data_IF_139574650196
#
_entry.id   IF_139574650196
#
_cell.length_a   1.000
_cell.length_b   1.000
_cell.length_c   1.000
_cell.angle_alpha   90.00
_cell.angle_beta   90.00
_cell.angle_gamma   90.00
#
_symmetry.space_group_name_H-M   'P 1'
#
loop_
_entity.id
_entity.type
_entity.pdbx_description
1 polymer ?
#
# COMPACT_ATOMS: atom_id res chain seq x y z
N UNK A 1 8.18 -5.86 -4.68
CA UNK A 1 8.74 -4.09 -4.69
C UNK A 1 8.67 -3.76 -6.21
N UNK A 2 8.08 -2.42 -6.22
CA UNK A 2 7.80 -2.08 -7.67
C UNK A 2 9.62 -1.73 -8.05
N UNK A 3 9.60 -1.82 -9.52
CA UNK A 3 11.00 -1.29 -9.72
C UNK A 3 11.16 -0.12 -9.64
N UNK A 4 10.21 0.92 -10.21
CA UNK A 4 10.47 2.52 -9.92
C UNK A 4 10.80 2.85 -8.35
N UNK A 5 10.33 1.88 -7.67
CA UNK A 5 10.30 2.66 -6.14
C UNK A 5 12.44 1.92 -5.89
N UNK A 6 12.80 0.72 -6.29
CA UNK A 6 13.63 -0.15 -6.24
C UNK A 6 14.70 1.27 -6.95
N UNK A 7 14.68 1.87 -8.21
CA UNK A 7 15.21 2.75 -9.05
C UNK A 7 15.26 3.93 -7.87
N UNK A 8 14.17 4.64 -7.52
CA UNK A 8 14.47 6.11 -6.59
C UNK A 8 15.07 5.70 -4.93
N UNK A 9 15.20 4.56 -4.52
CA UNK A 9 15.67 4.10 -3.31
C UNK A 9 17.72 4.08 -3.99
N UNK A 10 17.54 4.12 -4.75
CA UNK A 10 19.44 3.70 -5.86
C UNK A 10 19.36 5.14 -5.69
N UNK A 11 18.56 6.26 -6.18
CA UNK A 11 19.05 7.52 -6.68
C UNK A 11 19.05 8.16 -5.48
N UNK A 12 18.27 8.35 -4.77
CA UNK A 12 18.16 8.48 -3.39
C UNK A 12 19.58 8.48 -2.34
N UNK A 13 20.10 7.53 -2.16
CA UNK A 13 20.85 6.58 -1.97
C UNK A 13 22.53 7.29 -2.57
N UNK A 14 22.86 8.32 -3.70
CA UNK A 14 23.45 8.90 -4.07
C UNK A 14 24.36 7.90 -5.29
N UNK A 15 23.76 6.79 -5.62
CA UNK A 15 24.53 5.81 -6.58
C UNK A 15 25.20 6.67 -8.01
N UNK A 16 25.39 7.80 -8.07
CA UNK A 16 25.47 8.13 -9.89
C UNK A 16 25.59 9.47 -10.27
N UNK A 17 25.75 10.32 -8.78
CA UNK A 17 25.76 11.97 -9.20
C UNK A 17 27.03 12.06 -8.22
N UNK A 18 27.97 12.47 -9.03
CA UNK A 18 29.49 13.14 -8.01
C UNK A 18 29.77 14.45 -8.12
N UNK A 19 28.90 15.79 -7.33
CA UNK A 19 29.41 16.75 -7.47
C UNK A 19 30.66 17.45 -7.13
N UNK A 20 31.40 18.31 -8.17
CA UNK A 20 32.64 18.80 -8.04
C UNK A 20 32.62 20.11 -7.39
N UNK A 21 33.59 20.55 -6.26
CA UNK A 21 33.51 22.05 -6.23
C UNK A 21 33.23 22.80 -7.13
N UNK A 22 34.16 22.77 -8.32
CA UNK A 22 34.09 23.72 -9.47
C UNK A 22 32.47 23.50 -10.37
N UNK A 23 31.73 23.05 -9.78
CA UNK A 23 30.07 22.86 -10.22
C UNK A 23 29.12 24.21 -9.24
N UNK A 24 30.07 24.30 -8.41
CA UNK A 24 29.09 25.34 -6.94
C UNK A 24 28.82 26.58 -7.96
N UNK A 25 29.89 27.36 -8.81
CA UNK A 25 29.66 28.82 -8.90
C UNK A 25 28.37 28.41 -9.97
N UNK A 26 28.29 28.04 -10.81
CA UNK A 26 27.48 27.69 -11.89
C UNK A 26 25.84 27.27 -11.33
N UNK A 27 25.29 26.03 -10.44
CA UNK A 27 24.94 26.29 -9.77
C UNK A 27 24.35 27.52 -8.90
N UNK A 28 24.82 28.02 -8.13
CA UNK A 28 24.43 28.90 -7.58
C UNK A 28 24.18 30.24 -8.80
N UNK A 29 25.10 30.38 -9.84
CA UNK A 29 24.40 31.49 -10.93
C UNK A 29 23.12 30.64 -11.63
N UNK A 30 23.03 29.09 -11.74
CA UNK A 30 21.16 29.24 -12.66
C UNK A 30 20.74 29.50 -11.12
N UNK A 31 20.48 28.93 -10.21
CA UNK A 31 19.34 29.13 -9.04
C UNK A 31 18.88 30.62 -9.22
N UNK A 32 20.43 31.15 -8.89
CA UNK A 32 19.48 33.44 -9.14
C UNK A 32 19.22 33.93 -10.05
N UNK A 33 19.65 33.32 -11.45
CA UNK A 33 19.32 33.87 -12.36
C UNK A 33 17.62 33.03 -12.90
N UNK A 34 17.43 32.09 -12.38
CA UNK A 34 15.98 31.66 -12.59
C UNK A 34 15.25 32.00 -11.25
N UNK A 35 15.25 32.94 -10.31
CA UNK A 35 15.34 33.09 -8.71
C UNK A 35 14.63 34.60 -9.14
N UNK A 36 13.68 34.72 -8.23
CA UNK A 36 12.92 36.03 -8.14
C UNK A 36 14.30 36.99 -7.49
N UNK A 37 14.45 36.42 -6.21
CA UNK A 37 15.88 36.77 -5.44
C UNK A 37 17.13 37.21 -6.33
N UNK A 38 18.10 38.33 -6.08
CA UNK A 38 19.48 38.43 -6.52
C UNK A 38 20.28 37.35 -5.61
N UNK A 39 19.81 37.22 -4.87
CA UNK A 39 20.66 36.66 -3.45
C UNK A 39 20.62 35.07 -3.64
N UNK A 40 21.76 34.72 -3.79
CA UNK A 40 21.73 33.05 -3.92
C UNK A 40 20.85 32.70 -2.42
N UNK A 41 21.50 33.12 -1.14
CA UNK A 41 20.29 32.49 0.19
C UNK A 41 19.06 32.97 0.23
N UNK A 42 19.03 33.62 -0.20
CA UNK A 42 17.39 33.64 -0.64
C UNK A 42 16.71 33.11 -1.92
N UNK A 43 17.13 32.93 -2.73
CA UNK A 43 16.89 32.08 -4.20
C UNK A 43 16.73 30.63 -3.67
N UNK A 44 17.58 30.27 -2.73
CA UNK A 44 17.35 28.59 -2.47
C UNK A 44 16.32 28.63 -1.80
N UNK A 45 15.75 29.15 -1.16
CA UNK A 45 13.90 29.03 -0.46
C UNK A 45 12.70 29.39 -1.26
N UNK A 46 12.92 29.50 -2.54
CA UNK A 46 11.70 29.93 -3.97
C UNK A 46 11.20 28.73 -4.48
N UNK A 47 11.73 27.67 -4.54
CA UNK A 47 11.79 26.44 -5.15
C UNK A 47 10.92 25.38 -4.48
N UNK A 48 10.02 25.01 -5.37
CA UNK A 48 9.30 24.22 -4.59
C UNK A 48 9.04 22.34 -5.77
N UNK A 49 9.26 21.25 -4.61
CA UNK A 49 9.58 20.49 -5.43
C UNK A 49 8.41 19.79 -6.12
N UNK A 50 7.89 19.73 -7.25
CA UNK A 50 6.61 19.44 -8.15
C UNK A 50 5.95 17.87 -9.01
N UNK A 51 7.24 17.32 -8.76
CA UNK A 51 7.51 16.01 -10.16
C UNK A 51 8.65 15.42 -10.02
N UNK A 52 8.16 14.38 -10.54
CA UNK A 52 8.90 13.05 -11.07
C UNK A 52 9.17 13.01 -12.35
N UNK A 53 10.43 12.64 -13.33
CA UNK A 53 10.05 12.45 -14.59
C UNK A 53 11.10 10.93 -14.60
N UNK A 54 10.50 10.08 -15.34
CA UNK A 54 10.88 9.17 -16.03
C UNK A 54 12.09 8.94 -17.10
N UNK A 55 12.87 8.28 -17.02
CA UNK A 55 13.39 7.77 -18.65
C UNK A 55 12.82 7.74 -19.81
N UNK A 56 11.91 7.26 -19.04
CA UNK A 56 10.54 6.39 -20.02
C UNK A 56 9.92 7.33 -20.75
N UNK A 57 9.83 8.96 -19.77
CA UNK A 57 9.14 10.01 -20.79
C UNK A 57 9.75 10.58 -21.37
N UNK A 58 10.70 9.78 -23.03
CA UNK A 58 11.62 10.72 -23.70
C UNK A 58 11.49 11.79 -23.92
N UNK A 59 9.91 12.97 -24.16
CA UNK A 59 9.86 13.57 -24.63
C UNK A 59 10.44 14.29 -23.02
N UNK A 60 10.18 14.47 -22.04
CA UNK A 60 10.09 15.24 -20.64
C UNK A 60 11.87 14.94 -20.31
N UNK A 61 11.89 13.95 -20.02
CA UNK A 61 13.61 13.34 -19.73
C UNK A 61 14.85 13.94 -19.79
N UNK A 62 15.34 14.76 -19.40
CA UNK A 62 16.85 15.52 -19.88
C UNK A 62 17.94 14.51 -19.03
N UNK A 63 18.62 14.25 -20.07
CA UNK A 63 20.12 12.85 -19.54
C UNK A 63 20.49 14.38 -18.62
N UNK A 64 20.80 15.38 -18.62
CA UNK A 64 21.82 16.10 -17.74
C UNK A 64 20.68 16.87 -16.21
N UNK A 65 21.44 17.30 -15.47
CA UNK A 65 21.19 17.83 -14.18
C UNK A 65 21.14 19.44 -14.68
N UNK A 66 19.94 20.36 -15.04
CA UNK A 66 19.63 21.62 -15.26
C UNK A 66 20.46 22.72 -14.45
N UNK A 67 21.10 22.34 -12.86
CA UNK A 67 21.30 23.03 -12.13
C UNK A 67 23.26 22.79 -12.39
N UNK A 68 23.47 21.40 -12.47
CA UNK A 68 25.03 20.92 -12.12
C UNK A 68 25.92 20.56 -13.62
N UNK A 69 24.58 20.17 -14.87
CA UNK A 69 25.01 19.61 -16.43
C UNK A 69 25.78 18.53 -16.14
N UNK A 70 25.66 17.54 -14.94
CA UNK A 70 26.20 16.22 -14.83
C UNK A 70 25.47 15.34 -15.66
N UNK A 71 25.58 14.30 -15.90
CA UNK A 71 25.05 13.23 -16.73
C UNK A 71 25.40 12.14 -15.64
N UNK A 72 25.43 10.44 -16.21
CA UNK A 72 23.77 10.07 -16.57
C UNK A 72 22.76 10.68 -15.38
N UNK A 73 21.58 11.34 -15.43
CA UNK A 73 20.74 11.51 -14.86
C UNK A 73 19.66 10.15 -14.94
N UNK A 74 19.24 9.19 -14.13
CA UNK A 74 18.44 8.35 -14.01
C UNK A 74 17.04 8.44 -13.58
N UNK A 75 17.05 9.72 -12.88
CA UNK A 75 15.68 10.03 -12.97
C UNK A 75 15.46 11.95 -12.75
N UNK A 76 14.76 12.15 -13.59
CA UNK A 76 14.78 13.70 -13.01
C UNK A 76 13.75 14.19 -12.08
N UNK A 77 13.89 15.22 -11.10
CA UNK A 77 13.52 15.81 -10.16
C UNK A 77 12.84 16.90 -10.73
N UNK A 78 11.45 17.12 -10.81
CA UNK A 78 10.99 18.85 -11.02
C UNK A 78 11.08 19.29 -10.10
N UNK A 79 11.66 21.04 -10.19
CA UNK A 79 11.57 21.86 -9.02
C UNK A 79 10.96 22.93 -9.94
N UNK A 80 10.12 23.59 -9.39
CA UNK A 80 9.07 24.71 -10.08
C UNK A 80 9.93 25.91 -8.91
N UNK A 81 9.43 27.16 -9.63
CA UNK A 81 9.58 28.95 -8.44
C UNK A 81 8.37 28.75 -8.94
N UNK A 82 7.72 28.99 -8.02
CA UNK A 82 6.36 30.07 -8.05
C UNK A 82 6.48 31.40 -8.59
N UNK A 83 7.30 31.75 -8.15
CA UNK A 83 6.92 33.38 -8.31
C UNK A 83 7.51 33.79 -10.11
N UNK A 84 8.80 32.82 -10.44
CA UNK A 84 9.20 33.17 -11.60
C UNK A 84 8.23 32.12 -12.99
N UNK A 85 7.79 31.50 -12.08
CA UNK A 85 6.92 29.91 -13.03
C UNK A 85 8.00 29.27 -13.72
N UNK A 86 9.22 29.13 -13.35
CA UNK A 86 10.60 28.80 -14.16
C UNK A 86 10.69 27.27 -12.93
N UNK A 87 10.44 26.28 -14.50
CA UNK A 87 11.05 24.91 -13.47
C UNK A 87 12.64 24.08 -14.13
N UNK A 88 13.05 23.60 -13.27
CA UNK A 88 14.20 23.01 -13.72
C UNK A 88 13.96 21.34 -13.19
N UNK A 89 14.88 20.75 -14.06
CA UNK A 89 15.15 19.26 -14.08
C UNK A 89 16.23 18.66 -13.74
N UNK A 90 16.30 18.74 -12.14
CA UNK A 90 17.79 18.23 -11.31
C UNK A 90 17.95 16.77 -10.87
N UNK A 91 19.01 16.96 -11.09
CA UNK A 91 19.06 15.22 -9.93
C UNK A 91 18.79 15.45 -8.26
N UNK A 92 19.10 14.28 -7.70
CA UNK A 92 18.50 14.13 -6.31
C UNK A 92 20.20 14.69 -5.05
N UNK A 93 21.05 14.99 -5.45
CA UNK A 93 22.42 15.56 -5.32
C UNK A 93 22.14 17.01 -5.23
N UNK A 94 21.92 17.72 -6.37
CA UNK A 94 21.81 19.07 -6.20
C UNK A 94 20.27 19.76 -4.94
N UNK A 95 19.42 18.88 -4.98
CA UNK A 95 18.24 19.38 -4.27
C UNK A 95 18.99 19.43 -2.68
N UNK A 96 19.45 18.08 -2.38
CA UNK A 96 19.83 17.56 -1.39
C UNK A 96 21.33 18.90 -0.70
N UNK A 97 21.81 19.18 -1.44
CA UNK A 97 23.12 20.28 -1.08
C UNK A 97 22.71 21.73 -1.16
N UNK A 98 22.31 21.99 -2.03
CA UNK A 98 21.86 23.13 -2.62
C UNK A 98 20.16 23.99 -2.16
N UNK A 99 19.11 23.33 -2.13
CA UNK A 99 17.69 23.81 -2.12
C UNK A 99 17.12 23.59 -0.26
N UNK A 100 16.97 24.22 -0.15
CA UNK A 100 16.05 24.28 0.95
C UNK A 100 14.24 24.88 0.30
N UNK A 101 13.39 23.47 0.01
CA UNK A 101 12.33 23.52 -0.30
C UNK A 101 11.75 24.42 0.32
N UNK A 102 11.04 25.54 -0.41
CA UNK A 102 9.52 25.77 0.68
C UNK A 102 8.89 25.12 1.47
N UNK A 103 8.46 26.01 2.32
CA UNK A 103 7.92 25.41 3.62
C UNK A 103 8.79 24.45 4.98
N UNK A 104 9.58 24.61 4.29
CA UNK A 104 11.16 24.02 5.11
C UNK A 104 11.93 25.13 5.88
N UNK A 105 12.82 24.74 6.94
CA UNK A 105 13.18 25.59 7.78
C UNK A 105 14.57 25.65 7.66
N UNK A 106 14.96 24.16 7.06
CA UNK A 106 16.54 23.69 7.08
C UNK A 106 16.95 22.35 5.84
N UNK A 107 18.08 22.56 5.63
CA UNK A 107 18.03 21.43 4.58
C UNK A 107 17.97 20.47 4.62
N UNK A 108 17.97 19.72 6.10
CA UNK A 108 17.54 18.77 6.85
C UNK A 108 16.21 18.27 6.59
N UNK A 109 15.07 19.18 7.23
CA UNK A 109 13.90 18.89 6.86
C UNK A 109 13.44 19.16 5.29
N UNK A 110 14.67 20.13 4.53
CA UNK A 110 13.89 20.09 3.44
C UNK A 110 14.17 18.51 2.31
N UNK A 111 15.51 18.05 2.96
CA UNK A 111 15.49 16.89 2.58
C UNK A 111 14.91 15.70 2.69
N UNK A 112 14.20 15.44 3.82
CA UNK A 112 13.11 14.30 4.10
C UNK A 112 11.85 14.36 3.60
N UNK A 113 11.26 15.88 3.74
CA UNK A 113 10.22 16.79 2.93
C UNK A 113 10.01 15.94 1.79
N UNK A 114 11.38 16.07 1.21
CA UNK A 114 11.73 15.85 -0.17
C UNK A 114 11.85 14.14 -0.45
N UNK A 115 12.31 13.42 0.40
CA UNK A 115 12.20 12.05 -0.14
C UNK A 115 10.90 11.42 0.21
N UNK A 116 9.78 11.79 1.08
CA UNK A 116 8.54 11.93 1.86
C UNK A 116 7.69 12.05 0.40
N UNK A 117 7.63 13.44 -0.24
CA UNK A 117 7.23 13.82 -1.39
C UNK A 117 7.54 12.56 -2.66
N UNK A 118 8.74 12.74 -2.73
CA UNK A 118 9.50 11.27 -3.79
C UNK A 118 8.62 10.50 -3.80
N UNK A 119 8.74 9.61 -2.65
CA UNK A 119 7.94 8.33 -2.41
C UNK A 119 6.74 8.01 -2.78
N UNK A 120 5.85 9.86 -2.33
CA UNK A 120 4.25 9.59 -2.55
C UNK A 120 4.25 10.03 -4.03
N UNK A 121 5.08 10.52 -4.47
CA UNK A 121 4.72 10.88 -6.15
C UNK A 121 5.02 9.33 -7.07
N UNK A 122 6.14 8.50 -6.24
CA UNK A 122 6.25 7.25 -7.14
C UNK A 122 5.17 5.84 -6.66
N UNK A 123 4.35 6.03 -5.43
CA UNK A 123 3.39 5.47 -4.97
C UNK A 123 1.87 5.79 -5.89
N UNK A 124 2.20 7.33 -5.91
CA UNK A 124 0.84 8.10 -6.77
C UNK A 124 0.86 6.90 -8.35
N UNK A 125 2.09 7.46 -9.10
CA UNK A 125 2.14 6.66 -10.41
C UNK A 125 1.81 4.90 -10.44
N UNK A 126 2.46 4.34 -9.21
CA UNK A 126 2.20 2.71 -9.56
C UNK A 126 1.01 2.59 -9.07
N UNK A 127 0.03 3.43 -8.08
CA UNK A 127 -1.28 3.52 -7.82
C UNK A 127 -2.27 3.43 -8.98
N UNK A 128 -1.92 4.54 -9.86
CA UNK A 128 -2.71 5.12 -11.03
C UNK A 128 -2.34 3.89 -12.11
N UNK A 129 -1.19 3.20 -12.34
CA UNK A 129 -1.29 2.02 -13.15
C UNK A 129 -1.87 0.92 -12.69
N UNK A 130 -2.63 0.60 -11.34
CA UNK A 130 -3.01 -0.36 -11.05
C UNK A 130 -4.35 -0.11 -11.08
N UNK A 131 -5.17 1.17 -11.31
CA UNK A 131 -6.53 1.47 -11.34
C UNK A 131 -7.02 0.78 -12.18
N UNK A 132 -6.98 0.70 -13.83
CA UNK A 132 -7.64 0.40 -15.04
C UNK A 132 -7.95 -1.28 -14.17
N UNK A 133 -7.14 -1.96 -13.67
CA UNK A 133 -7.25 -3.34 -13.41
C UNK A 133 -8.14 -3.85 -12.18
N UNK A 134 -8.03 -2.85 -11.57
CA UNK A 134 -8.53 -2.31 -10.29
C UNK A 134 -10.04 -2.28 -10.20
N UNK A 135 -10.54 -1.32 -11.36
CA UNK A 135 -11.62 -0.94 -11.73
C UNK A 135 -12.55 -2.06 -12.93
N UNK A 136 -11.83 -3.03 -13.72
CA UNK A 136 -12.72 -3.82 -14.20
C UNK A 136 -13.63 -4.28 -13.47
N UNK A 137 -14.87 -5.36 -13.98
CA UNK A 137 -15.85 -5.58 -13.37
C UNK A 137 -15.25 -6.75 -12.19
N UNK A 138 -15.14 -7.73 -12.96
CA UNK A 138 -14.32 -8.61 -12.28
C UNK A 138 -12.84 -8.49 -11.90
N UNK A 139 -11.78 -7.48 -10.78
CA UNK A 139 -10.29 -7.60 -10.74
C UNK A 139 -10.09 -8.36 -10.24
N UNK A 140 -8.68 -9.17 -10.62
CA UNK A 140 -8.25 -10.24 -9.82
C UNK A 140 -7.89 -9.73 -8.51
N UNK A 141 -7.67 -10.40 -7.68
CA UNK A 141 -7.19 -10.61 -6.03
C UNK A 141 -5.57 -10.03 -6.39
N UNK A 142 -4.65 -10.27 -7.26
CA UNK A 142 -3.09 -9.64 -6.89
C UNK A 142 -3.64 -8.13 -6.91
N UNK A 143 -3.97 -7.74 -8.15
CA UNK A 143 -4.20 -5.86 -8.33
C UNK A 143 -4.85 -5.54 -7.07
N UNK A 144 -5.84 -6.19 -6.34
CA UNK A 144 -6.55 -5.51 -5.69
C UNK A 144 -5.49 -5.70 -4.02
N UNK A 145 -4.85 -6.54 -4.02
CA UNK A 145 -3.66 -6.33 -2.95
C UNK A 145 -2.64 -5.37 -3.21
N UNK A 146 -2.18 -5.38 -4.46
CA UNK A 146 -1.47 -4.35 -4.83
C UNK A 146 -1.95 -2.87 -4.61
N UNK A 147 -2.91 -2.68 -5.33
CA UNK A 147 -3.55 -1.32 -4.64
C UNK A 147 -3.78 -1.16 -3.70
N UNK A 148 -3.75 -1.60 -2.71
CA UNK A 148 -4.52 -1.76 -0.93
C UNK A 148 -2.89 -1.13 -0.38
N UNK A 149 -2.18 -2.07 -0.66
CA UNK A 149 -0.56 -1.95 -0.60
C UNK A 149 0.25 -0.58 -0.50
N UNK A 150 -0.31 -0.24 -1.86
CA UNK A 150 0.44 1.09 -2.33
C UNK A 150 -0.74 2.60 -1.95
N UNK A 151 -2.14 1.99 -1.79
CA UNK A 151 -2.92 3.12 -1.08
C UNK A 151 -2.60 3.48 0.59
N UNK A 152 -2.48 2.30 1.38
CA UNK A 152 -1.88 2.60 2.51
C UNK A 152 -0.73 3.05 2.93
N UNK A 153 0.42 2.85 2.20
CA UNK A 153 2.11 3.81 2.07
C UNK A 153 1.66 5.15 1.77
N UNK A 154 0.80 5.62 1.00
CA UNK A 154 0.24 6.86 0.37
C UNK A 154 -0.12 7.56 1.55
N UNK A 155 -1.85 6.99 2.20
CA UNK A 155 -2.30 7.16 3.03
C UNK A 155 -1.74 7.39 4.81
N UNK A 156 -0.71 6.73 4.91
CA UNK A 156 -0.51 5.78 6.25
C UNK A 156 -1.17 4.46 6.57
N UNK A 157 -0.96 4.20 7.72
CA UNK A 157 -1.65 3.09 7.74
C UNK A 157 -3.30 3.20 7.98
N UNK A 158 -3.84 2.81 7.01
CA UNK A 158 -5.14 3.10 6.89
C UNK A 158 -6.10 2.38 7.99
N UNK A 159 -5.96 1.84 8.92
CA UNK A 159 -6.79 1.60 10.03
C UNK A 159 -6.58 3.09 11.23
N UNK A 160 -5.35 4.13 11.40
CA UNK A 160 -4.98 5.32 11.80
C UNK A 160 -6.12 6.29 11.20
N UNK A 161 -6.64 6.31 9.78
CA UNK A 161 -6.79 7.04 8.98
C UNK A 161 -8.34 7.13 8.81
N UNK A 162 -9.16 6.19 9.09
CA UNK A 162 -10.17 5.68 9.28
C UNK A 162 -10.62 6.54 11.02
N UNK A 163 -9.85 6.20 11.86
CA UNK A 163 -9.56 7.05 13.41
C UNK A 163 -9.75 8.33 13.50
N UNK A 164 -9.22 8.93 11.86
CA UNK A 164 -8.71 10.85 12.06
C UNK A 164 -9.27 11.38 11.26
N UNK A 165 -9.85 10.73 9.99
CA UNK A 165 -10.32 11.92 9.06
C UNK A 165 -10.91 11.23 7.87
N UNK A 166 -11.83 10.97 7.78
CA UNK A 166 -12.94 10.46 7.18
C UNK A 166 -12.71 11.23 5.22
N UNK A 167 -12.71 12.28 5.22
CA UNK A 167 -12.44 13.55 4.31
C UNK A 167 -11.56 13.27 3.42
N UNK A 168 -10.07 12.53 4.25
CA UNK A 168 -8.52 12.85 3.46
C UNK A 168 -8.73 11.26 2.45
N UNK A 169 -9.43 10.44 2.77
CA UNK A 169 -9.83 9.42 1.89
C UNK A 169 -10.78 9.70 0.59
N UNK A 170 -11.67 10.53 1.01
CA UNK A 170 -12.21 11.63 -0.63
C UNK A 170 -11.23 12.10 -1.18
N UNK A 171 -10.74 12.98 -0.78
CA UNK A 171 -9.54 14.22 -1.49
C UNK A 171 -8.41 13.05 -1.55
N UNK A 172 -8.20 11.83 -1.66
CA UNK A 172 -7.31 10.95 -1.95
C UNK A 172 -7.71 10.36 -3.19
N UNK A 173 -9.36 9.31 -3.00
CA UNK A 173 -9.62 8.76 -4.35
C UNK A 173 -10.02 9.95 -5.33
N UNK A 174 -10.29 11.42 -5.19
CA UNK A 174 -10.81 12.38 -5.89
C UNK A 174 -9.56 12.44 -7.08
N UNK A 175 -8.21 12.99 -6.21
CA UNK A 175 -6.86 12.96 -7.22
C UNK A 175 -6.90 12.25 -7.82
N UNK A 176 -7.12 11.20 -7.70
CA UNK A 176 -6.52 9.48 -8.12
C UNK A 176 -7.88 9.50 -9.91
N UNK A 177 -9.06 10.18 -9.96
CA UNK A 177 -9.87 10.25 -10.98
C UNK A 177 -9.74 11.20 -11.72
N UNK A 178 -9.38 11.29 -12.87
CA UNK A 178 -9.37 12.34 -13.59
C UNK A 178 -10.77 12.70 -14.13
N UNK A 179 -11.09 14.04 -14.13
CA UNK A 179 -12.42 14.67 -13.82
C UNK A 179 -13.17 14.40 -15.56
N UNK A 180 -12.46 13.51 -16.16
CA UNK A 180 -13.42 13.21 -17.69
C UNK A 180 -13.89 12.35 -17.41
N UNK A 181 -14.28 11.38 -16.29
CA UNK A 181 -14.64 9.88 -16.37
C UNK A 181 -16.67 9.99 -16.19
N UNK A 182 -16.84 9.42 -17.36
CA UNK A 182 -18.54 8.97 -17.36
C UNK A 182 -18.42 7.44 -15.96
N UNK A 183 -19.10 7.88 -15.56
CA UNK A 183 -19.04 6.31 -14.48
C UNK A 183 -18.03 7.26 -13.16
N UNK A 184 -18.16 8.51 -13.22
CA UNK A 184 -16.82 8.25 -11.36
C UNK A 184 -17.27 8.07 -10.31
N UNK A 185 -19.02 8.36 -9.90
CA UNK A 185 -19.21 7.95 -8.91
C UNK A 185 -19.51 6.19 -8.88
N UNK A 186 -19.74 5.19 -9.64
CA UNK A 186 -19.39 4.20 -9.43
C UNK A 186 -17.91 3.71 -9.26
N UNK A 187 -17.11 4.47 -9.80
CA UNK A 187 -15.81 4.50 -9.48
C UNK A 187 -15.35 4.64 -8.42
N UNK A 188 -15.85 5.61 -7.73
CA UNK A 188 -15.46 6.05 -6.71
C UNK A 188 -15.72 4.76 -5.02
N UNK A 189 -17.41 4.39 -5.56
CA UNK A 189 -17.80 3.09 -5.03
C UNK A 189 -17.36 2.44 -4.56
N UNK A 190 -16.31 1.92 -6.01
CA UNK A 190 -15.75 0.83 -5.92
C UNK A 190 -14.33 0.67 -5.00
N UNK A 191 -13.63 2.36 -5.36
CA UNK A 191 -12.17 2.25 -4.64
C UNK A 191 -12.93 2.18 -3.26
N UNK A 192 -13.54 3.05 -3.01
CA UNK A 192 -13.89 3.14 -1.62
C UNK A 192 -14.25 1.47 -0.95
N UNK A 193 -15.02 0.44 -1.68
CA UNK A 193 -15.18 -1.01 -1.54
C UNK A 193 -14.27 -1.67 -0.91
N UNK A 194 -12.89 -1.60 -2.32
CA UNK A 194 -11.38 -1.89 -2.87
C UNK A 194 -10.80 -1.49 -0.72
N UNK A 195 -10.84 -0.65 -0.73
CA UNK A 195 -9.98 -0.11 0.62
C UNK A 195 -10.17 -0.30 1.81
N UNK A 196 -12.17 -0.48 1.54
CA UNK A 196 -12.61 -1.02 3.01
C UNK A 196 -12.84 -2.82 3.01
N UNK A 197 -13.18 -3.13 1.82
CA UNK A 197 -13.24 -4.64 2.16
C UNK A 197 -13.07 -5.55 2.57
N UNK A 198 -11.51 -5.19 3.33
CA UNK A 198 -10.59 -6.26 4.03
C UNK A 198 -10.20 -5.18 5.45
N UNK A 199 -10.51 -4.33 5.92
CA UNK A 199 -10.76 -3.50 6.74
C UNK A 199 -12.42 -3.91 7.62
N UNK A 200 -13.49 -3.95 6.93
CA UNK A 200 -14.48 -4.19 7.09
C UNK A 200 -14.81 -5.72 7.57
N UNK A 201 -13.89 -6.56 7.06
CA UNK A 201 -14.01 -8.12 7.42
C UNK A 201 -14.10 -8.36 9.12
N UNK A 202 -12.76 -7.37 9.88
CA UNK A 202 -12.92 -7.48 11.29
C UNK A 202 -13.46 -6.55 12.10
N UNK A 203 -13.35 -5.03 11.73
CA UNK A 203 -14.09 -3.67 12.24
C UNK A 203 -14.76 -3.09 11.62
N UNK A 204 -15.88 -3.55 11.19
CA UNK A 204 -17.06 -2.59 10.73
C UNK A 204 -18.45 -3.61 10.36
N UNK A 205 -18.03 -5.13 10.04
CA UNK A 205 -19.35 -5.82 9.82
C UNK A 205 -19.95 -5.73 11.26
N UNK A 206 -21.41 -5.42 11.38
CA UNK A 206 -22.40 -5.74 12.75
C UNK A 206 -22.41 -7.02 12.33
N UNK A 207 -22.38 -7.85 13.45
CA UNK A 207 -22.77 -8.92 13.65
C UNK A 207 -23.88 -9.87 12.58
N UNK A 208 -24.79 -8.92 12.68
CA UNK A 208 -26.13 -9.16 11.72
C UNK A 208 -25.81 -8.95 10.29
N UNK A 209 -24.97 -8.23 9.85
CA UNK A 209 -24.06 -8.83 8.34
C UNK A 209 -23.31 -9.94 8.32
N UNK A 210 -22.58 -10.36 8.73
CA UNK A 210 -21.68 -11.68 9.20
C UNK A 210 -22.95 -12.92 8.87
N UNK A 211 -24.06 -12.59 9.44
CA UNK A 211 -25.12 -13.57 10.19
C UNK A 211 -25.43 -14.89 8.40
N UNK A 212 -25.76 -13.94 7.63
CA UNK A 212 -26.42 -14.60 6.91
C UNK A 212 -25.61 -15.81 6.19
N UNK A 213 -24.08 -15.18 6.07
CA UNK A 213 -23.14 -15.98 5.02
C UNK A 213 -22.24 -17.54 6.51
N UNK A 214 -22.92 -17.45 7.86
CA UNK A 214 -22.40 -18.16 8.71
C UNK A 214 -23.80 -19.35 8.54
N UNK A 215 -24.78 -18.82 8.57
CA UNK A 215 -26.07 -19.83 8.67
C UNK A 215 -26.02 -21.07 7.29
N UNK A 216 -25.29 -20.31 5.85
CA UNK A 216 -25.27 -21.20 5.12
C UNK A 216 -24.26 -22.71 5.62
N UNK A 217 -24.62 -23.79 4.87
CA UNK A 217 -24.60 -24.84 5.56
C UNK A 217 -23.02 -25.58 5.36
N UNK A 218 -22.22 -24.60 4.50
CA UNK A 218 -20.72 -25.01 4.42
C UNK A 218 -20.13 -23.16 4.17
N UNK A 219 -19.71 -22.66 5.67
CA UNK A 219 -19.27 -21.20 5.15
C UNK A 219 -17.59 -21.54 5.36
N UNK A 220 -17.48 -20.74 4.48
CA UNK A 220 -16.01 -20.47 4.56
C UNK A 220 -15.32 -20.12 6.06
N UNK A 221 -13.63 -20.52 6.10
CA UNK A 221 -13.12 -20.20 7.13
C UNK A 221 -13.19 -18.83 7.24
N UNK A 222 -12.85 -18.29 6.57
CA UNK A 222 -12.57 -16.61 6.98
C UNK A 222 -14.06 -15.56 7.74
N UNK A 223 -15.33 -16.43 7.59
CA UNK A 223 -16.28 -16.06 8.20
C UNK A 223 -16.66 -16.59 9.12
N UNK A 224 -15.82 -17.08 9.77
CA UNK A 224 -16.73 -18.09 10.78
C UNK A 224 -14.83 -17.85 11.80
N UNK A 225 -13.74 -17.27 11.39
CA UNK A 225 -13.13 -16.88 12.57
C UNK A 225 -13.58 -15.20 12.15
N UNK A 226 -13.58 -14.17 11.63
CA UNK A 226 -14.66 -12.94 12.12
C UNK A 226 -15.21 -12.78 12.65
N UNK A 227 -16.36 -13.86 12.43
CA UNK A 227 -18.04 -14.03 13.29
C UNK A 227 -16.96 -14.14 14.54
N UNK A 228 -16.44 -15.15 15.37
CA UNK A 228 -15.53 -15.79 16.74
C UNK A 228 -14.90 -14.45 17.00
N UNK A 229 -14.48 -13.58 16.74
CA UNK A 229 -13.48 -12.49 16.94
C UNK A 229 -14.79 -11.73 17.29
N UNK A 230 -15.32 -11.23 16.77
CA UNK A 230 -16.58 -10.08 17.13
C UNK A 230 -17.64 -10.46 18.11
N UNK A 231 -17.78 -11.92 17.79
CA UNK A 231 -18.76 -12.64 19.06
C UNK A 231 -18.04 -12.46 20.37
N UNK A 232 -16.36 -12.56 20.16
CA UNK A 232 -15.08 -12.33 21.87
C UNK A 232 -15.38 -10.98 22.05
N UNK A 233 -15.67 -10.14 21.38
CA UNK A 233 -15.57 -8.93 21.98
C UNK A 233 -17.16 -8.19 22.95
N UNK A 234 -18.45 -9.16 22.15
CA UNK A 234 -19.73 -8.96 22.75
C UNK A 234 -19.64 -10.04 24.11
N UNK A 235 -19.20 -11.11 23.96
CA UNK A 235 -19.38 -12.22 24.67
C UNK A 235 -18.08 -12.66 25.75
N UNK A 236 -16.90 -11.28 25.81
CA UNK A 236 -16.17 -11.67 26.52
C UNK A 236 -14.93 -13.06 25.98
N UNK A 237 -13.64 -13.39 26.62
CA UNK A 237 -13.08 -14.80 26.30
C UNK A 237 -13.36 -15.89 25.80
N UNK A 238 -14.36 -15.94 24.39
CA UNK A 238 -14.47 -17.45 24.19
C UNK A 238 -14.21 -18.04 24.25
N UNK A 239 -12.40 -18.60 24.45
CA UNK A 239 -11.44 -19.32 24.60
C UNK A 239 -11.96 -20.31 26.28
N UNK A 240 -12.43 -19.31 27.08
CA UNK A 240 -12.08 -19.74 28.81
C UNK A 240 -13.12 -20.65 28.86
N UNK A 241 -14.24 -21.28 27.94
CA UNK A 241 -15.73 -21.87 28.46
C UNK A 241 -16.21 -21.24 29.91
N UNK A 242 -15.92 -20.45 30.18
CA UNK A 242 -16.65 -19.92 31.70
C UNK A 242 -17.59 -19.27 31.54
N UNK A 243 -18.56 -19.33 31.81
CA UNK A 243 -19.72 -18.50 32.93
C UNK A 243 -20.00 -17.18 31.31
N UNK A 244 -20.50 -17.55 30.43
CA UNK A 244 -21.02 -16.30 29.59
C UNK A 244 -22.48 -15.30 30.27
N UNK A 245 -22.32 -14.72 31.19
CA UNK A 245 -23.64 -14.07 31.54
C UNK A 245 -25.00 -14.71 30.42
N UNK A 246 -26.05 -14.89 31.19
CA UNK A 246 -27.18 -15.21 30.25
C UNK A 246 -27.67 -14.15 29.70
N UNK A 247 -27.58 -13.19 30.12
CA UNK A 247 -27.54 -11.64 29.85
C UNK A 247 -27.01 -11.31 28.46
N UNK A 248 -25.71 -11.50 28.29
CA UNK A 248 -25.08 -10.92 27.25
C UNK A 248 -25.56 -12.04 26.20
N UNK A 249 -25.61 -12.87 26.35
CA UNK A 249 -26.20 -14.26 25.07
C UNK A 249 -27.23 -13.90 24.50
N UNK A 250 -28.18 -13.91 25.26
CA UNK A 250 -29.51 -13.27 25.43
C UNK A 250 -29.90 -12.44 24.21
N UNK A 251 -29.28 -11.22 24.62
CA UNK A 251 -28.84 -9.92 23.95
C UNK A 251 -28.30 -10.27 22.84
N UNK A 252 -27.30 -10.76 22.31
CA UNK A 252 -26.90 -11.52 21.17
C UNK A 252 -27.43 -11.86 20.62
N UNK A 253 -28.20 -13.23 20.99
CA UNK A 253 -29.52 -14.05 19.81
C UNK A 253 -30.01 -13.63 19.55
N UNK A 254 -30.63 -12.89 20.22
CA UNK A 254 -32.13 -11.34 20.06
C UNK A 254 -31.71 -10.66 18.98
N UNK A 255 -30.45 -10.11 19.08
CA UNK A 255 -29.72 -9.26 17.88
C UNK A 255 -29.39 -9.90 16.37
N UNK A 256 -29.02 -10.98 16.63
CA UNK A 256 -28.79 -11.90 15.35
C UNK A 256 -30.14 -12.38 14.69
N UNK A 257 -31.13 -13.14 15.39
CA UNK A 257 -32.03 -13.92 15.05
C UNK A 257 -33.78 -13.42 15.21
N UNK A 258 -33.39 -12.23 15.93
CA UNK A 258 -34.71 -12.21 16.72
C UNK A 258 -35.03 -12.52 17.61
N UNK A 259 -36.68 -12.07 18.01
CA UNK A 259 -37.43 -12.86 19.42
C UNK A 259 -37.53 -13.74 18.98
N UNK A 260 -37.26 -14.71 20.46
CA UNK A 260 -37.68 -15.77 20.67
C UNK A 260 -39.04 -16.22 19.82
N UNK A 261 -38.70 -17.18 18.76
CA UNK A 261 -40.46 -18.26 18.15
C UNK A 261 -40.25 -19.42 18.32
N UNK A 262 -41.53 -19.92 18.96
CA UNK A 262 -41.72 -21.64 18.63
C UNK A 262 -41.66 -22.17 17.86
N UNK A 263 -41.00 -21.71 16.47
CA UNK A 263 -40.74 -22.74 15.10
C UNK A 263 -39.62 -23.08 15.09
N UNK A 264 -39.53 -24.32 14.75
CA UNK A 264 -38.28 -24.94 14.23
C UNK A 264 -37.12 -24.34 13.86
N UNK A 265 -37.28 -23.54 12.78
CA UNK A 265 -36.31 -22.54 12.01
C UNK A 265 -35.53 -21.76 12.80
N UNK A 266 -36.10 -21.13 14.21
CA UNK A 266 -35.30 -20.22 14.98
C UNK A 266 -34.21 -21.38 15.90
N UNK A 267 -34.67 -22.56 16.34
CA UNK A 267 -33.79 -23.33 16.83
C UNK A 267 -33.01 -23.41 15.84
N UNK A 268 -33.07 -24.07 14.96
CA UNK A 268 -31.71 -24.36 13.81
C UNK A 268 -31.24 -23.63 13.84
N UNK A 269 -31.08 -22.01 13.74
CA UNK A 269 -30.25 -21.15 13.83
C UNK A 269 -29.77 -20.72 14.91
N UNK A 270 -29.82 -21.27 16.45
CA UNK A 270 -29.38 -20.81 17.15
C UNK A 270 -28.52 -22.05 17.64
N UNK A 271 -28.34 -23.14 17.69
CA UNK A 271 -27.84 -24.45 17.22
C UNK A 271 -26.63 -24.39 16.48
N UNK A 272 -26.92 -23.96 14.87
CA UNK A 272 -25.86 -23.20 14.17
C UNK A 272 -24.97 -22.31 14.73
N UNK A 273 -25.53 -20.81 15.30
CA UNK A 273 -24.64 -19.99 16.31
C UNK A 273 -23.44 -20.51 17.28
N UNK A 274 -24.46 -21.85 17.99
CA UNK A 274 -23.72 -22.34 18.83
C UNK A 274 -22.53 -22.86 19.06
N UNK A 275 -22.93 -23.93 17.73
CA UNK A 275 -22.02 -24.75 17.10
C UNK A 275 -20.48 -24.25 16.25
N UNK A 276 -20.79 -22.78 15.98
CA UNK A 276 -19.79 -21.69 14.89
C UNK A 276 -19.23 -21.02 16.48
N UNK A 277 -19.70 -20.81 17.28
CA UNK A 277 -18.88 -19.87 18.36
C UNK A 277 -18.03 -21.37 19.48
N UNK A 278 -18.64 -22.45 19.72
CA UNK A 278 -18.28 -23.09 20.33
C UNK A 278 -17.51 -24.26 19.88
N UNK A 279 -18.06 -24.87 18.75
CA UNK A 279 -17.92 -26.51 18.10
C UNK A 279 -17.46 -26.17 16.69
N UNK A 280 -16.29 -24.73 16.36
CA UNK A 280 -16.03 -24.90 15.26
C UNK A 280 -15.49 -25.90 14.20
N UNK A 281 -15.04 -26.84 15.11
CA UNK A 281 -14.45 -28.22 14.60
C UNK A 281 -15.05 -29.07 13.94
N UNK A 282 -16.61 -28.95 14.36
CA UNK A 282 -17.40 -29.63 13.62
C UNK A 282 -18.16 -29.10 12.73
N UNK A 283 -18.38 -28.10 12.03
CA UNK A 283 -18.48 -27.18 11.03
C UNK A 283 -18.00 -27.71 9.69
N UNK A 284 -18.93 -28.09 8.97
CA UNK A 284 -18.49 -28.71 7.10
C UNK A 284 -17.77 -27.62 6.95
N UNK A 285 -15.88 -27.04 6.47
CA UNK A 285 -15.84 -26.27 6.12
C UNK A 285 -15.45 -26.16 4.45
N UNK A 286 -15.52 -25.28 3.57
CA UNK A 286 -15.56 -25.43 2.54
C UNK A 286 -14.24 -25.46 2.18
N UNK A 287 -13.67 -26.27 1.66
CA UNK A 287 -12.29 -26.83 1.16
C UNK A 287 -11.85 -25.79 0.39
N UNK A 288 -11.52 -24.70 0.66
CA UNK A 288 -10.81 -23.74 -1.11
C UNK A 288 -10.65 -24.90 -1.90
N UNK A 289 -11.15 -25.32 -2.81
CA UNK A 289 -10.30 -26.02 -4.06
C UNK A 289 -9.27 -25.29 -4.33
N UNK A 290 -8.10 -25.33 -4.36
CA UNK A 290 -7.15 -24.85 -5.04
C UNK A 290 -7.62 -25.57 -6.19
N UNK A 291 -7.50 -24.45 -7.32
CA UNK A 291 -7.98 -24.83 -8.46
C UNK A 291 -5.96 -25.52 -9.09
N UNK A 292 -5.94 -26.82 -8.32
CA UNK A 292 -4.54 -27.30 -9.05
C UNK A 292 -4.93 -27.66 -10.69
N UNK A 293 -5.01 -26.88 -11.58
CA UNK A 293 -4.98 -27.44 -12.77
C UNK A 293 -3.75 -28.01 -12.66
N UNK A 294 -4.32 -29.46 -13.13
CA UNK A 294 -3.24 -30.32 -13.21
C UNK A 294 -2.46 -31.04 -12.20
N UNK A 295 -2.41 -32.42 -11.84
CA UNK A 295 -1.97 -33.25 -11.21
C UNK A 295 -0.58 -32.97 -10.79
N UNK A 296 0.04 -31.77 -9.99
CA UNK A 296 1.34 -31.49 -9.48
C UNK A 296 2.15 -31.90 -8.41
N UNK A 297 0.81 -33.30 -8.05
CA UNK A 297 0.86 -34.21 -7.00
C UNK A 297 2.34 -35.87 -7.13
N UNK A 298 2.99 -35.62 -8.43
CA UNK A 298 4.20 -36.49 -8.61
C UNK A 298 5.54 -35.40 -8.54
N UNK A 299 6.03 -34.26 -8.54
CA UNK A 299 6.94 -33.48 -8.43
C UNK A 299 7.16 -33.11 -7.09
N UNK A 300 6.33 -32.72 -5.81
CA UNK A 300 6.49 -32.51 -4.89
C UNK A 300 7.22 -33.25 -3.47
N UNK A 301 7.00 -34.45 -3.43
CA UNK A 301 7.04 -35.67 -2.93
C UNK A 301 8.58 -36.31 -3.16
N UNK A 302 9.45 -36.03 -3.98
CA UNK A 302 10.64 -37.04 -4.22
C UNK A 302 11.90 -36.13 -4.53
N UNK A 303 11.32 -34.66 -5.01
CA UNK A 303 12.64 -34.19 -5.52
C UNK A 303 13.23 -32.54 -4.88
N UNK A 304 12.88 -32.18 -3.79
CA UNK A 304 12.67 -31.13 -3.08
C UNK A 304 13.92 -30.97 -1.77
N UNK A 305 13.76 -31.89 -1.22
CA UNK A 305 14.71 -32.36 0.05
C UNK A 305 16.19 -32.54 -0.78
N UNK A 306 16.60 -33.29 -1.83
CA UNK A 306 17.74 -33.59 -2.34
C UNK A 306 18.29 -31.87 -3.11
N UNK A 307 17.23 -31.09 -3.49
CA UNK A 307 17.79 -30.08 -3.93
C UNK A 307 18.13 -28.76 -3.17
N UNK A 308 17.61 -29.22 -1.67
CA UNK A 308 17.83 -27.88 -1.10
C UNK A 308 19.14 -28.13 -0.43
N UNK A 309 19.61 -29.71 -0.22
CA UNK A 309 20.86 -30.18 0.53
C UNK A 309 22.16 -30.07 -0.77
N UNK A 310 21.85 -30.32 -2.33
CA UNK A 310 22.88 -30.20 -2.73
C UNK A 310 23.45 -28.38 -2.93
N UNK A 311 22.20 -27.42 -3.16
CA UNK A 311 22.59 -25.70 -3.50
C UNK A 311 23.06 -25.53 -1.99
N UNK A 312 22.81 -26.24 -0.57
CA UNK A 312 23.27 -25.69 0.55
C UNK A 312 25.13 -26.13 0.66
N UNK A 313 25.54 -27.46 0.17
CA UNK A 313 26.78 -28.21 -0.20
C UNK A 313 27.99 -27.31 -1.22
N UNK A 314 26.83 -26.77 -2.60
CA UNK A 314 28.07 -26.17 -3.19
C UNK A 314 28.31 -24.82 -2.39
N UNK A 315 27.65 -24.28 -1.74
CA UNK A 315 27.84 -23.19 -1.38
C UNK A 315 28.85 -23.25 0.11
N UNK A 316 28.90 -24.36 0.12
CA UNK A 316 29.99 -24.28 1.77
C UNK A 316 31.47 -25.08 0.40
N UNK A 317 31.82 -25.65 -0.44
CA UNK A 317 32.87 -26.25 -1.26
C UNK A 317 33.53 -24.60 -1.85
N UNK A 318 32.22 -23.82 -2.44
CA UNK A 318 33.29 -22.77 -3.01
C UNK A 318 33.91 -21.39 -1.69
N UNK A 319 33.62 -21.87 -0.81
CA UNK A 319 34.76 -21.33 0.76
C UNK A 319 35.47 -22.06 1.00
N UNK A 320 36.18 -23.45 0.76
CA UNK A 320 37.11 -24.23 0.72
C UNK A 320 38.11 -23.83 -0.14
N UNK A 321 37.69 -23.50 -1.16
CA UNK A 321 38.87 -22.69 -2.06
C UNK A 321 38.74 -21.14 -2.93
N UNK A 322 38.72 -20.65 -2.33
CA UNK A 322 38.91 -19.22 -2.93
C UNK A 322 39.54 -18.66 -3.75
N UNK A 323 40.44 -19.34 -4.40
CA UNK A 323 41.91 -19.32 -5.18
C UNK A 323 41.92 -20.01 -6.47
N UNK A 324 40.28 -20.75 -7.24
CA UNK A 324 40.17 -21.35 -8.30
C UNK A 324 38.54 -20.35 -9.27
N UNK A 325 38.98 -19.23 -9.23
CA UNK A 325 38.53 -18.54 -10.55
C UNK A 325 39.01 -18.50 -11.97
#
# INVERSE_FOLDING_TARGET
MSFLRNRLKKTLAGGGEELKKRDYPMIKQVLVQNSKSNEYEKAKFEWEYTGLIQEEEVEKFSDQCELCNQRPLRLNFQITNEETHKSLLVGSTCIRRFLILKGTSSSVESWDYFINKSYNFVSKIELSSLLPRVLEDVPETRYVVAFRDQAAEILGCLEEIKLSNPNKIDEFIEGLLDESVLDRQKKIKRIKNILFLHQNIISGLELKELFPYILVKVPEQRYIKAFRAIASEVLGDLQSNLNIAPEAWNKLVIDLIGPKTNNKGWFDKLDRIRTVLFQPHKIKKKKLRLETGQAAGHWATKGSRKARVSTTLSRSEAYKNPGRK
#
